data_IF_597677971575
#
_entry.id   IF_597677971575
#
_cell.length_a   1.000
_cell.length_b   1.000
_cell.length_c   1.000
_cell.angle_alpha   90.00
_cell.angle_beta   90.00
_cell.angle_gamma   90.00
#
_symmetry.space_group_name_H-M   'P 1'
#
loop_
_entity.id
_entity.type
_entity.pdbx_description
1 polymer ?
#
# COMPACT_ATOMS: atom_id res chain seq x y z
N UNK A 1 -0.06 -15.04 -30.46
CA UNK A 1 0.09 -14.17 -30.12
C UNK A 1 -0.77 -13.13 -31.17
N UNK A 2 -1.43 -12.83 -30.19
CA UNK A 2 -2.65 -11.42 -30.26
C UNK A 2 -3.05 -11.62 -28.79
N UNK A 3 -3.08 -11.05 -27.81
CA UNK A 3 -3.85 -10.74 -27.16
C UNK A 3 -3.75 -8.72 -26.75
N UNK A 4 -3.91 -8.26 -27.06
CA UNK A 4 -3.88 -6.64 -27.05
C UNK A 4 -4.85 -5.96 -28.09
N UNK A 5 -5.69 -6.52 -28.56
CA UNK A 5 -6.55 -5.89 -29.23
C UNK A 5 -8.42 -5.53 -28.56
N UNK A 6 -8.40 -6.79 -27.37
CA UNK A 6 -9.77 -7.06 -27.53
C UNK A 6 -10.31 -5.68 -26.32
N UNK A 7 -9.70 -4.62 -26.35
CA UNK A 7 -10.50 -3.63 -25.24
C UNK A 7 -10.46 -2.43 -25.95
N UNK A 8 -9.62 -2.23 -27.24
CA UNK A 8 -9.88 -1.31 -28.20
C UNK A 8 -11.07 -2.15 -29.21
N UNK A 9 -10.66 -3.29 -29.15
CA UNK A 9 -12.17 -3.30 -30.05
C UNK A 9 -13.62 -3.68 -29.31
N UNK A 10 -13.69 -3.71 -28.02
CA UNK A 10 -15.14 -3.25 -27.21
C UNK A 10 -14.83 -2.23 -27.14
N UNK A 11 -14.35 -0.90 -27.25
CA UNK A 11 -14.44 0.48 -27.30
C UNK A 11 -14.81 1.02 -28.38
N UNK A 12 -14.78 0.48 -29.52
CA UNK A 12 -15.27 1.17 -30.55
C UNK A 12 -16.61 0.49 -31.07
N UNK A 13 -16.75 -0.65 -30.17
CA UNK A 13 -18.69 -1.21 -30.16
C UNK A 13 -19.30 -0.81 -29.57
N UNK A 14 -18.57 0.16 -28.26
CA UNK A 14 -19.52 0.85 -27.41
C UNK A 14 -20.15 2.29 -28.08
N UNK A 15 -19.06 2.59 -28.78
CA UNK A 15 -19.56 3.43 -29.39
C UNK A 15 -20.23 3.45 -30.60
N UNK A 16 -20.90 2.58 -31.26
CA UNK A 16 -21.95 2.62 -32.19
C UNK A 16 -22.67 1.95 -31.71
N UNK A 17 -23.12 1.22 -30.43
CA UNK A 17 -24.39 0.89 -29.92
C UNK A 17 -25.08 2.02 -28.97
N UNK A 18 -24.41 3.10 -28.86
CA UNK A 18 -25.61 3.95 -28.02
C UNK A 18 -26.78 4.82 -28.78
N UNK A 19 -28.03 4.18 -28.34
CA UNK A 19 -28.99 4.83 -28.49
C UNK A 19 -28.73 6.23 -27.49
N UNK A 20 -28.48 7.04 -27.78
CA UNK A 20 -28.42 8.05 -27.30
C UNK A 20 -29.97 8.91 -27.52
N UNK A 21 -30.96 8.95 -26.38
CA UNK A 21 -31.98 9.48 -26.90
C UNK A 21 -32.33 11.10 -26.88
N UNK A 22 -31.06 11.72 -26.30
CA UNK A 22 -31.47 13.32 -26.22
C UNK A 22 -29.68 13.93 -25.90
N UNK A 23 -29.72 15.24 -26.00
CA UNK A 23 -28.53 15.82 -26.10
C UNK A 23 -27.73 15.86 -24.56
N UNK A 24 -28.87 16.00 -23.57
CA UNK A 24 -28.22 15.81 -22.09
C UNK A 24 -27.74 14.72 -21.79
N UNK A 25 -28.25 13.70 -22.55
CA UNK A 25 -27.51 11.99 -22.03
C UNK A 25 -26.13 12.31 -22.76
N UNK A 26 -26.42 12.60 -24.19
CA UNK A 26 -25.01 12.76 -24.62
C UNK A 26 -23.94 13.74 -23.66
N UNK A 27 -24.33 14.95 -23.65
CA UNK A 27 -23.56 15.75 -23.07
C UNK A 27 -22.89 15.01 -21.66
N UNK A 28 -23.58 14.35 -20.86
CA UNK A 28 -23.22 13.99 -19.31
C UNK A 28 -22.05 12.77 -19.87
N UNK A 29 -21.98 11.60 -20.98
CA UNK A 29 -21.77 10.89 -21.05
C UNK A 29 -20.36 11.71 -21.50
N UNK A 30 -19.95 12.46 -22.15
CA UNK A 30 -19.24 13.08 -22.55
C UNK A 30 -18.71 13.99 -21.78
N UNK A 31 -19.23 14.44 -20.76
CA UNK A 31 -18.53 15.43 -19.93
C UNK A 31 -17.74 14.21 -18.83
N UNK A 32 -18.25 13.13 -18.35
CA UNK A 32 -17.47 11.97 -18.25
C UNK A 32 -16.40 11.45 -18.41
N UNK A 33 -16.28 11.73 -19.63
CA UNK A 33 -14.76 10.98 -20.14
C UNK A 33 -13.62 12.05 -20.79
N UNK A 34 -14.30 13.61 -20.71
CA UNK A 34 -13.79 14.49 -20.20
C UNK A 34 -13.18 14.89 -18.67
N UNK A 35 -13.69 14.18 -17.80
CA UNK A 35 -13.26 14.11 -16.28
C UNK A 35 -13.83 15.31 -15.89
N UNK A 36 -14.58 15.82 -16.52
CA UNK A 36 -14.94 17.00 -15.61
C UNK A 36 -16.18 16.68 -14.59
N UNK A 37 -16.04 17.04 -13.21
CA UNK A 37 -16.88 16.63 -12.88
C UNK A 37 -18.24 17.58 -12.47
N UNK A 38 -18.18 19.30 -12.39
CA UNK A 38 -19.08 19.60 -12.60
C UNK A 38 -20.20 19.94 -13.72
N UNK A 39 -19.43 19.56 -15.05
CA UNK A 39 -20.37 19.38 -16.00
C UNK A 39 -20.83 18.00 -16.20
N UNK A 40 -20.41 16.76 -15.40
CA UNK A 40 -21.10 15.50 -15.08
C UNK A 40 -22.22 15.82 -14.60
N UNK A 41 -22.06 16.67 -13.35
CA UNK A 41 -23.13 17.01 -12.16
C UNK A 41 -24.25 17.66 -12.85
N UNK A 42 -23.75 18.81 -13.28
CA UNK A 42 -24.98 19.69 -14.09
C UNK A 42 -25.61 19.07 -14.85
N UNK A 43 -25.43 18.19 -15.94
CA UNK A 43 -26.05 17.27 -16.90
C UNK A 43 -26.66 16.26 -16.69
N UNK A 44 -26.38 15.68 -15.60
CA UNK A 44 -27.07 14.31 -14.47
C UNK A 44 -28.00 14.94 -14.44
N UNK A 45 -28.26 16.24 -13.69
CA UNK A 45 -29.54 17.02 -12.91
C UNK A 45 -30.48 17.35 -13.98
N UNK A 46 -30.22 17.41 -15.22
CA UNK A 46 -31.31 17.87 -16.05
C UNK A 46 -31.52 16.21 -17.24
N UNK A 47 -31.00 14.94 -16.60
CA UNK A 47 -31.33 13.91 -17.09
C UNK A 47 -32.92 13.39 -16.59
N UNK A 48 -33.90 12.98 -17.55
CA UNK A 48 -34.89 12.27 -16.93
C UNK A 48 -34.70 10.97 -15.79
N UNK A 49 -35.59 10.64 -15.58
CA UNK A 49 -35.33 9.47 -14.27
C UNK A 49 -34.86 8.19 -15.48
N UNK A 50 -35.43 7.73 -16.29
CA UNK A 50 -35.22 6.76 -17.65
C UNK A 50 -33.88 6.76 -18.05
N UNK A 51 -33.32 7.94 -18.48
CA UNK A 51 -32.47 8.56 -18.84
C UNK A 51 -31.13 8.08 -18.10
N UNK A 52 -31.35 8.26 -16.41
CA UNK A 52 -30.52 8.45 -15.89
C UNK A 52 -30.20 7.15 -15.16
N UNK A 53 -31.72 5.82 -15.49
CA UNK A 53 -31.23 4.67 -15.30
C UNK A 53 -30.35 4.11 -16.37
N UNK A 54 -30.26 4.37 -17.59
CA UNK A 54 -29.94 4.01 -19.16
C UNK A 54 -28.42 4.46 -19.15
N UNK A 55 -27.91 5.32 -18.72
CA UNK A 55 -26.58 6.17 -18.91
C UNK A 55 -25.42 5.95 -17.89
N UNK A 56 -25.84 6.00 -16.21
CA UNK A 56 -25.47 6.19 -15.24
C UNK A 56 -23.86 4.82 -14.88
N UNK A 57 -24.57 3.70 -15.13
CA UNK A 57 -24.00 2.94 -14.85
C UNK A 57 -22.69 2.76 -16.03
N UNK A 58 -23.38 2.33 -17.33
CA UNK A 58 -22.44 2.58 -18.32
C UNK A 58 -21.40 3.65 -18.73
N UNK A 59 -21.46 5.01 -17.87
CA UNK A 59 -21.01 6.26 -18.08
C UNK A 59 -19.83 6.12 -16.69
N UNK A 60 -19.91 5.57 -15.83
CA UNK A 60 -19.42 4.90 -14.82
C UNK A 60 -17.94 3.89 -15.33
N UNK A 61 -18.62 2.67 -15.87
CA UNK A 61 -18.27 1.75 -16.43
C UNK A 61 -16.90 2.16 -17.90
N UNK A 62 -17.41 2.95 -18.29
CA UNK A 62 -16.80 3.45 -19.43
C UNK A 62 -15.76 4.38 -19.18
N UNK A 63 -15.96 5.37 -18.18
CA UNK A 63 -14.95 6.11 -17.50
C UNK A 63 -13.73 5.16 -16.87
N UNK A 64 -14.06 4.39 -15.71
CA UNK A 64 -13.01 3.09 -15.28
C UNK A 64 -12.55 2.70 -16.44
N UNK A 65 -12.58 2.24 -17.34
CA UNK A 65 -12.26 1.20 -18.85
C UNK A 65 -11.20 2.27 -19.39
N UNK A 66 -11.65 3.62 -19.86
CA UNK A 66 -10.92 4.29 -20.58
C UNK A 66 -9.54 5.01 -20.07
N UNK A 67 -9.33 5.11 -18.58
CA UNK A 67 -8.37 5.98 -17.72
C UNK A 67 -6.99 5.35 -18.16
N UNK A 68 -5.92 5.79 -19.22
CA UNK A 68 -4.35 4.96 -19.12
C UNK A 68 -4.01 5.75 -17.87
N UNK A 69 -2.89 4.72 -17.29
CA UNK A 69 -2.45 4.85 -15.88
C UNK A 69 -1.24 6.07 -15.73
N UNK A 70 -1.39 6.91 -16.39
CA UNK A 70 -0.78 8.15 -16.33
C UNK A 70 -1.39 9.73 -16.24
N UNK A 71 -0.88 9.31 -14.89
CA UNK A 71 -0.39 10.60 -13.97
C UNK A 71 -1.09 12.29 -13.99
N UNK A 72 -1.56 12.48 -15.14
CA UNK A 72 -2.76 13.87 -15.03
C UNK A 72 -3.58 14.03 -14.63
N UNK A 73 -4.38 13.78 -14.87
CA UNK A 73 -5.59 13.76 -14.60
C UNK A 73 -6.29 12.77 -13.14
N UNK A 74 -5.91 12.12 -12.61
CA UNK A 74 -5.83 11.52 -11.45
C UNK A 74 -7.50 12.14 -10.55
N UNK A 75 -6.95 13.20 -9.85
CA UNK A 75 -7.57 14.17 -9.10
C UNK A 75 -8.86 14.19 -10.05
N UNK A 76 -9.27 15.01 -10.99
CA UNK A 76 -10.40 15.02 -11.67
C UNK A 76 -11.24 13.89 -12.11
N UNK A 77 -10.13 12.69 -12.26
CA UNK A 77 -10.82 11.24 -12.12
C UNK A 77 -11.72 10.48 -10.95
N UNK A 78 -11.02 10.74 -10.18
CA UNK A 78 -11.21 10.23 -8.84
C UNK A 78 -12.69 11.28 -8.36
N UNK A 79 -12.47 13.00 -8.31
CA UNK A 79 -13.86 13.70 -8.50
C UNK A 79 -14.89 13.44 -9.25
N UNK A 80 -14.90 13.39 -10.69
CA UNK A 80 -15.83 12.75 -11.02
C UNK A 80 -16.50 11.36 -11.00
N UNK A 81 -15.15 10.25 -10.40
CA UNK A 81 -15.81 9.09 -10.26
C UNK A 81 -16.66 8.72 -9.24
N UNK A 82 -16.25 9.14 -7.94
CA UNK A 82 -17.00 10.22 -6.81
C UNK A 82 -18.04 10.14 -6.90
N UNK A 83 -18.59 11.13 -7.93
CA UNK A 83 -19.85 11.97 -8.33
C UNK A 83 -20.75 10.31 -9.07
N UNK A 84 -20.43 10.32 -9.67
CA UNK A 84 -20.79 8.80 -10.41
C UNK A 84 -21.57 7.57 -9.53
N UNK A 85 -20.27 7.08 -8.59
CA UNK A 85 -20.53 6.58 -7.55
C UNK A 85 -21.75 7.01 -6.73
N UNK A 86 -21.85 7.76 -5.92
CA UNK A 86 -22.79 8.38 -5.53
C UNK A 86 -24.08 8.54 -5.90
N UNK A 87 -23.96 8.98 -6.78
CA UNK A 87 -25.44 8.75 -7.91
C UNK A 87 -26.13 7.37 -7.93
N UNK A 88 -25.12 6.63 -7.39
CA UNK A 88 -26.04 4.95 -8.06
C UNK A 88 -26.56 4.26 -6.94
N UNK A 89 -27.31 3.51 -6.79
CA UNK A 89 -27.83 2.71 -5.53
C UNK A 89 -26.51 1.84 -5.35
N UNK A 90 -26.39 1.25 -4.14
CA UNK A 90 -25.14 -0.02 -3.67
C UNK A 90 -25.06 -0.87 -4.74
N UNK A 91 -26.00 -1.35 -4.90
CA UNK A 91 -25.91 -2.54 -6.13
C UNK A 91 -25.14 -1.76 -6.79
N UNK A 92 -25.55 -1.17 -7.64
CA UNK A 92 -24.67 -0.52 -9.29
C UNK A 92 -23.06 -0.43 -8.37
N UNK A 93 -22.96 0.25 -7.57
CA UNK A 93 -21.45 0.68 -6.97
C UNK A 93 -20.63 -0.51 -6.47
N UNK A 94 -21.55 -1.73 -6.13
CA UNK A 94 -20.73 -3.34 -5.79
C UNK A 94 -20.26 -3.92 -7.35
N UNK A 95 -21.15 -3.57 -8.21
CA UNK A 95 -21.11 -4.01 -9.74
C UNK A 95 -20.27 -2.89 -10.67
N UNK A 96 -19.79 -1.67 -10.30
CA UNK A 96 -19.41 -1.14 -11.15
C UNK A 96 -17.54 -1.60 -10.54
N UNK A 97 -17.57 -1.65 -8.80
CA UNK A 97 -15.86 -1.70 -8.32
C UNK A 97 -15.23 -3.39 -8.71
N UNK A 98 -16.64 -3.85 -8.86
CA UNK A 98 -16.05 -5.32 -8.95
C UNK A 98 -15.67 -5.09 -10.90
N UNK A 99 -16.09 -4.72 -11.41
CA UNK A 99 -15.74 -4.19 -12.54
C UNK A 99 -14.25 -3.80 -12.95
N UNK A 100 -13.94 -2.89 -12.40
CA UNK A 100 -12.97 -2.15 -12.63
C UNK A 100 -12.19 -1.74 -11.34
N UNK A 101 -11.74 -2.45 -10.04
CA UNK A 101 -11.30 -2.74 -8.58
C UNK A 101 -10.42 -1.93 -8.56
N UNK A 102 -9.09 -2.66 -9.56
CA UNK A 102 -7.48 -1.62 -9.79
C UNK A 102 -7.75 0.14 -9.43
N UNK A 103 -8.55 0.20 -10.74
CA UNK A 103 -9.11 1.76 -11.00
C UNK A 103 -9.55 2.68 -10.11
N UNK A 104 -10.47 1.56 -9.01
CA UNK A 104 -11.72 2.63 -8.20
C UNK A 104 -10.55 2.63 -7.56
N UNK A 105 -9.92 1.91 -6.69
CA UNK A 105 -8.84 1.66 -5.51
C UNK A 105 -7.66 2.60 -5.84
N UNK A 106 -7.32 3.06 -6.94
CA UNK A 106 -6.27 3.92 -7.66
C UNK A 106 -6.88 4.74 -7.50
N UNK A 107 -8.23 5.70 -7.96
CA UNK A 107 -8.62 6.81 -7.40
C UNK A 107 -9.11 7.27 -5.86
N UNK A 108 -9.27 6.43 -5.49
CA UNK A 108 -9.21 6.63 -4.11
C UNK A 108 -8.44 7.14 -2.62
N UNK A 109 -7.09 6.48 -3.52
CA UNK A 109 -5.68 6.68 -2.60
C UNK A 109 -5.23 8.22 -2.92
N UNK A 110 -6.13 9.23 -3.73
CA UNK A 110 -5.65 10.50 -4.10
C UNK A 110 -6.42 11.37 -2.73
N UNK A 111 -5.72 12.28 -1.96
CA UNK A 111 -6.07 13.20 -1.25
C UNK A 111 -6.68 14.36 -2.15
N UNK A 112 -8.20 14.48 -1.83
CA UNK A 112 -8.66 14.34 -0.51
C UNK A 112 -9.41 13.34 -0.27
N UNK A 113 -9.30 12.19 -1.08
CA UNK A 113 -10.52 11.25 -0.82
C UNK A 113 -9.59 10.15 -0.03
N UNK A 114 -8.53 10.06 0.72
CA UNK A 114 -7.70 9.53 1.40
C UNK A 114 -8.61 8.63 2.56
N UNK A 115 -9.27 9.91 3.37
CA UNK A 115 -10.36 9.35 4.21
C UNK A 115 -11.67 7.97 3.92
N UNK A 116 -12.19 8.39 3.15
CA UNK A 116 -13.21 7.65 2.32
C UNK A 116 -12.46 6.27 1.93
N UNK A 117 -11.12 6.28 1.36
CA UNK A 117 -10.33 5.26 0.86
C UNK A 117 -10.47 4.03 1.88
N UNK A 118 -9.66 4.67 3.12
CA UNK A 118 -9.42 4.35 4.83
C UNK A 118 -10.67 3.66 5.08
N UNK A 119 -11.95 4.40 4.99
CA UNK A 119 -13.09 3.65 5.82
C UNK A 119 -14.09 2.74 4.45
N UNK A 120 -13.66 2.56 3.53
CA UNK A 120 -14.02 1.36 2.64
C UNK A 120 -12.92 0.52 2.28
N UNK A 121 -11.68 0.44 2.93
CA UNK A 121 -10.66 -0.16 2.33
C UNK A 121 -10.96 -1.87 2.48
N UNK A 122 -11.80 -2.09 3.71
CA UNK A 122 -12.44 -3.72 3.86
C UNK A 122 -13.28 -4.00 2.62
N UNK A 123 -13.87 -3.31 2.05
CA UNK A 123 -15.02 -3.77 0.95
C UNK A 123 -14.28 -3.50 -0.39
N UNK A 124 -13.33 -2.68 -0.53
CA UNK A 124 -12.72 -2.73 -1.71
C UNK A 124 -11.64 -3.79 -2.08
N UNK A 125 -10.76 -4.35 -1.22
CA UNK A 125 -9.90 -5.25 -0.98
C UNK A 125 -10.34 -6.74 -1.42
N UNK A 126 -11.32 -7.10 -1.25
CA UNK A 126 -11.65 -8.34 -1.69
C UNK A 126 -12.42 -8.64 -3.16
N UNK A 127 -12.26 -7.17 -4.09
CA UNK A 127 -12.35 -7.33 -5.53
C UNK A 127 -11.26 -7.46 -6.05
N UNK A 128 -9.91 -6.92 -5.36
CA UNK A 128 -8.81 -6.90 -5.69
C UNK A 128 -7.93 -8.15 -6.66
N UNK A 129 -8.21 -8.83 -7.46
CA UNK A 129 -6.93 -9.59 -8.67
C UNK A 129 -5.83 -10.08 -7.55
N UNK A 130 -5.50 -10.99 -7.18
CA UNK A 130 -3.92 -11.00 -6.34
C UNK A 130 -2.96 -10.74 -7.91
N UNK A 131 -3.20 -10.89 -8.83
CA UNK A 131 -2.06 -9.76 -9.99
C UNK A 131 -1.80 -8.87 -10.27
N UNK A 132 -2.94 -7.87 -8.84
CA UNK A 132 -2.85 -6.59 -9.46
C UNK A 132 -1.91 -6.16 -8.25
N UNK A 133 -1.71 -6.60 -7.02
CA UNK A 133 -0.86 -6.79 -5.67
C UNK A 133 0.16 -5.53 -5.95
N UNK A 134 0.86 -6.29 -7.07
CA UNK A 134 2.44 -5.92 -6.94
C UNK A 134 2.05 -4.36 -7.94
N UNK A 135 1.32 -4.09 -9.24
CA UNK A 135 1.17 -3.00 -9.40
C UNK A 135 0.45 -1.82 -8.49
N UNK A 136 -0.16 -2.32 -7.92
CA UNK A 136 -0.66 -1.41 -6.78
C UNK A 136 0.00 -0.90 -5.99
N UNK A 137 1.07 -1.69 -5.23
CA UNK A 137 2.31 -1.22 -4.76
C UNK A 137 3.36 -0.24 -4.70
N UNK A 138 3.55 -0.76 -6.56
CA UNK A 138 4.57 0.09 -7.32
C UNK A 138 3.64 1.67 -7.50
N UNK A 139 2.74 1.07 -7.74
CA UNK A 139 2.16 2.82 -7.78
C UNK A 139 2.15 3.75 -6.87
N UNK A 140 1.93 3.11 -5.34
CA UNK A 140 1.76 3.23 -3.87
C UNK A 140 3.38 4.44 -3.73
N UNK A 141 4.60 3.64 -4.08
CA UNK A 141 5.89 4.13 -3.93
C UNK A 141 6.13 5.60 -4.78
N UNK A 142 5.63 5.17 -5.95
CA UNK A 142 5.69 6.18 -7.15
C UNK A 142 5.41 7.20 -7.13
N UNK A 143 4.19 7.64 -6.31
CA UNK A 143 3.14 8.59 -5.81
C UNK A 143 3.49 9.54 -4.39
N UNK A 144 4.78 9.73 -4.38
CA UNK A 144 5.43 9.89 -2.89
C UNK A 144 4.80 11.47 -2.65
N UNK A 145 3.18 11.38 -1.91
CA UNK A 145 2.96 12.49 -1.07
C UNK A 145 3.06 11.90 0.44
N UNK A 146 4.05 12.48 1.44
CA UNK A 146 4.53 12.40 2.24
C UNK A 146 3.87 12.01 3.58
N UNK A 147 2.53 13.14 3.51
CA UNK A 147 1.59 13.58 4.29
C UNK A 147 0.56 11.94 4.17
N UNK A 148 0.55 11.91 3.11
CA UNK A 148 -0.65 10.06 2.78
C UNK A 148 0.43 9.33 2.94
N UNK A 149 1.72 8.94 2.87
CA UNK A 149 3.00 7.78 2.98
C UNK A 149 2.63 7.53 4.65
N UNK A 150 3.11 8.71 5.34
CA UNK A 150 3.38 7.96 6.83
C UNK A 150 2.32 7.71 7.37
N UNK A 151 0.92 8.30 7.34
CA UNK A 151 -0.17 8.00 8.24
C UNK A 151 -1.12 6.47 8.09
N UNK A 152 -1.26 6.77 6.48
CA UNK A 152 -2.62 6.15 5.87
C UNK A 152 -1.82 4.85 5.26
N UNK A 153 -0.68 4.65 4.68
CA UNK A 153 -0.41 3.43 4.81
C UNK A 153 -0.31 2.36 5.70
N UNK A 154 0.30 2.75 6.94
CA UNK A 154 0.42 1.77 8.31
C UNK A 154 -0.99 1.29 8.34
N UNK A 155 -1.98 2.33 8.29
CA UNK A 155 -3.33 2.15 8.94
C UNK A 155 -4.20 1.04 7.46
N UNK A 156 -3.88 1.10 6.07
CA UNK A 156 -4.76 0.51 5.17
C UNK A 156 -3.38 -0.70 5.04
N UNK A 157 -2.40 -1.27 5.53
CA UNK A 157 -1.74 -2.29 5.57
C UNK A 157 -2.13 -2.87 6.49
N UNK A 158 -2.37 -2.54 7.96
CA UNK A 158 -3.13 -2.71 8.81
C UNK A 158 -4.71 -4.23 8.72
N UNK A 159 -5.09 -3.54 8.20
CA UNK A 159 -6.82 -4.13 7.25
C UNK A 159 -6.43 -4.78 6.08
N UNK A 160 -5.21 -5.12 5.58
CA UNK A 160 -4.69 -5.54 3.98
C UNK A 160 -4.78 -7.34 4.30
N UNK A 161 -5.21 -7.97 3.33
CA UNK A 161 -5.59 -9.42 3.45
C UNK A 161 -3.86 -10.11 3.70
N UNK A 162 -3.67 -11.33 4.17
CA UNK A 162 -2.93 -11.97 4.22
C UNK A 162 -1.77 -11.84 3.22
N UNK A 163 -2.21 -12.36 1.79
CA UNK A 163 -1.96 -12.28 0.60
C UNK A 163 -1.31 -11.08 0.31
N UNK A 164 -2.00 -10.04 0.50
CA UNK A 164 -1.44 -8.38 0.10
C UNK A 164 -0.21 -8.39 0.88
N UNK A 165 -0.06 -8.74 2.17
CA UNK A 165 0.60 -8.81 3.02
C UNK A 165 2.01 -9.19 2.64
N UNK A 166 2.09 -11.00 1.98
CA UNK A 166 2.98 -11.90 1.37
C UNK A 166 3.42 -11.29 0.47
N UNK A 167 2.93 -10.47 -0.59
CA UNK A 167 3.46 -9.70 -2.05
C UNK A 167 3.85 -9.02 -1.45
N UNK A 168 4.14 -7.66 -0.29
CA UNK A 168 4.58 -6.79 -0.28
C UNK A 168 6.08 -7.11 0.78
N UNK A 169 6.15 -8.52 0.86
CA UNK A 169 7.34 -9.36 1.28
C UNK A 169 7.80 -9.97 -0.24
N UNK A 170 7.38 -10.10 -0.77
CA UNK A 170 7.88 -11.28 -1.87
C UNK A 170 9.45 -10.53 -2.69
N UNK A 171 10.06 -11.48 -3.06
CA UNK A 171 11.55 -10.94 -3.04
C UNK A 171 11.74 -11.41 -4.86
N UNK A 172 10.26 -10.82 -5.77
CA UNK A 172 10.78 -10.03 -7.02
C UNK A 172 11.96 -9.10 -6.95
N UNK A 173 12.47 -9.16 -8.11
CA UNK A 173 13.77 -8.25 -8.27
C UNK A 173 13.36 -6.72 -7.99
N UNK A 174 12.38 -6.12 -7.80
CA UNK A 174 11.86 -5.11 -6.98
C UNK A 174 10.98 -5.22 -6.05
N UNK A 175 11.95 -5.46 -4.43
CA UNK A 175 10.75 -5.66 -3.18
C UNK A 175 10.10 -4.31 -3.30
N UNK A 176 8.69 -4.90 -2.94
CA UNK A 176 7.98 -3.38 -2.70
C UNK A 176 8.41 -2.89 -1.50
N UNK A 177 8.39 -3.73 -0.37
CA UNK A 177 9.19 -3.41 1.14
C UNK A 177 10.13 -2.59 0.66
N UNK A 178 11.14 -2.49 -0.17
CA UNK A 178 12.31 -1.57 0.38
C UNK A 178 12.17 0.16 -0.18
N UNK A 179 10.79 0.32 -0.97
CA UNK A 179 10.60 1.06 -1.00
C UNK A 179 9.99 1.85 -0.27
N UNK A 180 8.53 1.25 0.03
CA UNK A 180 8.49 1.67 1.35
C UNK A 180 8.56 2.24 2.98
N UNK A 181 9.74 0.85 2.96
CA UNK A 181 10.94 0.99 4.52
C UNK A 181 11.80 2.57 4.24
N UNK A 182 12.46 2.63 3.24
CA UNK A 182 13.52 3.67 2.94
C UNK A 182 12.43 4.62 2.60
N UNK A 183 11.57 5.10 2.29
CA UNK A 183 11.05 6.15 2.85
C UNK A 183 10.22 6.61 4.35
N UNK A 184 10.25 5.54 5.31
CA UNK A 184 10.30 5.42 6.92
C UNK A 184 11.06 6.04 7.38
N UNK A 185 12.35 5.37 6.80
CA UNK A 185 13.51 5.23 7.19
C UNK A 185 14.24 7.02 7.04
N UNK A 186 14.07 7.55 6.01
CA UNK A 186 14.14 8.87 5.74
C UNK A 186 13.56 9.65 6.38
N UNK A 187 12.15 9.48 6.73
CA UNK A 187 11.24 9.99 7.67
C UNK A 187 11.47 10.41 9.36
N UNK A 188 12.21 8.96 9.52
CA UNK A 188 12.17 8.58 10.82
C UNK A 188 10.88 8.08 11.59
N UNK A 189 10.16 7.85 10.88
CA UNK A 189 8.68 7.15 11.19
C UNK A 189 8.83 5.73 11.74
N UNK A 190 9.33 5.59 13.14
CA UNK A 190 9.08 4.41 13.56
C UNK A 190 8.09 3.49 14.25
N UNK A 191 7.14 4.62 14.44
CA UNK A 191 5.71 3.86 14.78
C UNK A 191 5.26 3.19 13.12
N UNK A 192 5.12 3.95 11.88
CA UNK A 192 4.78 3.12 10.68
C UNK A 192 5.39 1.45 10.62
N UNK A 193 7.14 1.94 10.62
CA UNK A 193 7.64 0.70 10.85
C UNK A 193 7.38 -0.08 11.40
N UNK A 194 7.21 -0.47 13.20
CA UNK A 194 6.48 -0.95 14.09
C UNK A 194 5.10 -1.83 13.66
N UNK A 195 4.23 -0.52 13.15
CA UNK A 195 3.05 -1.18 12.93
C UNK A 195 2.88 -2.02 11.33
N UNK A 196 3.85 -1.93 10.64
CA UNK A 196 3.94 -2.42 9.14
C UNK A 196 4.49 -4.10 9.47
N UNK A 197 5.61 -4.38 10.43
CA UNK A 197 5.73 -5.24 10.79
C UNK A 197 5.28 -5.95 12.21
N UNK A 198 4.71 -5.34 12.80
CA UNK A 198 3.38 -6.33 13.59
C UNK A 198 2.39 -7.12 12.76
N UNK A 199 2.25 -6.42 11.51
CA UNK A 199 1.13 -7.21 10.84
C UNK A 199 1.33 -7.78 10.02
N UNK A 200 2.89 -8.24 9.99
CA UNK A 200 3.61 -9.48 8.86
C UNK A 200 3.64 -10.48 9.58
N UNK A 201 3.42 -11.97 9.04
CA UNK A 201 3.85 -12.84 9.77
C UNK A 201 5.31 -13.11 9.93
N UNK A 202 5.72 -13.67 11.40
CA UNK A 202 6.93 -14.13 11.53
C UNK A 202 8.22 -14.69 10.95
N UNK A 203 7.53 -15.37 9.84
CA UNK A 203 8.45 -15.76 8.77
C UNK A 203 9.13 -14.81 7.28
N UNK A 204 8.18 -14.05 7.43
CA UNK A 204 7.81 -13.12 7.19
C UNK A 204 9.11 -12.01 7.08
N UNK A 205 8.61 -11.62 8.31
CA UNK A 205 9.63 -10.51 8.65
C UNK A 205 11.38 -10.68 8.49
N UNK A 206 11.12 -12.39 9.01
CA UNK A 206 12.80 -12.76 8.73
C UNK A 206 12.99 -12.31 7.41
N UNK A 207 12.36 -13.04 6.17
CA UNK A 207 12.71 -13.11 4.84
C UNK A 207 12.87 -11.60 4.82
N UNK A 208 12.09 -9.96 4.66
CA UNK A 208 12.47 -8.94 4.90
C UNK A 208 13.36 -8.42 4.92
N UNK A 209 13.91 -8.82 6.54
CA UNK A 209 15.09 -8.98 7.41
C UNK A 209 16.36 -9.38 6.72
N UNK A 210 16.46 -10.51 5.89
CA UNK A 210 17.55 -10.74 5.65
C UNK A 210 17.63 -10.78 3.81
N UNK A 211 16.27 -9.69 3.29
CA UNK A 211 16.86 -9.38 1.98
C UNK A 211 17.52 -8.13 1.37
N UNK A 212 18.58 -8.70 0.42
CA UNK A 212 19.69 -7.65 -0.23
C UNK A 212 19.29 -6.21 0.47
N UNK A 213 18.01 -5.71 -0.44
CA UNK A 213 18.31 -4.14 -0.33
C UNK A 213 17.61 -3.35 0.89
N UNK A 214 16.72 -4.50 1.73
CA UNK A 214 16.61 -4.09 3.21
C UNK A 214 18.30 -3.94 4.02
N UNK A 215 18.67 -4.70 3.87
CA UNK A 215 20.09 -5.39 4.58
C UNK A 215 20.96 -3.82 4.19
N UNK A 216 20.97 -3.76 2.75
CA UNK A 216 21.66 -1.96 2.23
C UNK A 216 21.39 -0.75 3.05
N UNK A 217 20.00 -0.63 3.39
CA UNK A 217 19.20 0.50 3.70
C UNK A 217 19.62 0.39 5.26
N UNK A 218 19.75 -0.80 5.84
CA UNK A 218 20.24 -0.87 7.26
C UNK A 218 22.17 -0.36 7.37
N UNK A 219 22.72 -0.37 6.26
CA UNK A 219 24.07 -0.43 6.44
C UNK A 219 24.13 1.16 6.50
N UNK A 220 23.15 1.83 5.06
CA UNK A 220 23.52 3.15 4.76
C UNK A 220 22.89 4.45 5.98
N UNK A 221 21.64 3.72 6.66
CA UNK A 221 21.37 4.36 7.95
C UNK A 221 21.77 4.26 9.14
N UNK A 222 22.73 3.07 9.43
CA UNK A 222 23.92 2.71 10.52
C UNK A 222 25.02 3.78 10.22
N UNK A 223 25.29 3.86 8.83
CA UNK A 223 26.53 4.72 8.65
C UNK A 223 26.19 6.15 8.88
N UNK A 224 25.35 6.43 8.51
CA UNK A 224 24.57 8.28 8.79
C UNK A 224 24.28 8.37 10.40
N UNK A 225 24.41 7.35 11.08
CA UNK A 225 24.09 7.37 12.71
C UNK A 225 22.42 7.62 12.57
N UNK A 226 21.71 6.89 11.81
CA UNK A 226 20.62 6.71 12.11
C UNK A 226 20.09 5.62 12.50
N UNK A 227 20.98 4.75 13.67
CA UNK A 227 21.04 3.97 13.90
C UNK A 227 19.42 3.64 14.95
N UNK A 228 19.15 4.27 15.44
CA UNK A 228 17.63 4.45 16.39
C UNK A 228 16.30 3.35 15.53
N UNK A 229 16.74 4.04 14.16
CA UNK A 229 15.37 3.85 13.35
C UNK A 229 15.70 2.15 13.08
N UNK A 230 16.92 1.80 12.57
CA UNK A 230 17.12 0.24 12.61
C UNK A 230 17.00 -0.54 13.73
N UNK A 231 17.39 -0.48 14.67
CA UNK A 231 17.01 -1.06 16.06
C UNK A 231 15.38 -1.16 15.99
N UNK A 232 15.02 0.13 16.17
CA UNK A 232 13.04 -0.25 15.84
C UNK A 232 13.05 -1.33 14.98
N UNK A 233 13.22 -1.64 13.93
CA UNK A 233 13.10 -2.32 12.82
C UNK A 233 13.32 -3.76 13.58
N UNK A 234 14.92 -3.62 13.54
CA UNK A 234 15.34 -5.13 14.08
C UNK A 234 14.42 -6.21 15.45
N UNK A 235 14.54 -5.02 16.63
CA UNK A 235 13.02 -5.48 17.62
C UNK A 235 11.88 -6.03 17.21
N UNK A 236 10.85 -5.14 16.39
CA UNK A 236 9.91 -5.81 16.27
C UNK A 236 9.92 -6.55 14.72
N UNK A 237 11.30 -7.20 14.25
CA UNK A 237 11.55 -8.22 13.82
C UNK A 237 11.57 -9.61 14.41
N UNK A 238 11.99 -9.24 15.79
CA UNK A 238 12.23 -10.07 16.69
C UNK A 238 12.79 -11.93 16.28
N UNK A 239 14.04 -11.20 15.63
CA UNK A 239 14.94 -12.21 15.05
C UNK A 239 15.53 -12.99 16.57
N UNK A 240 15.22 -14.96 15.90
CA UNK A 240 15.95 -15.51 16.80
C UNK A 240 17.48 -15.54 16.97
N UNK A 241 18.43 -16.36 18.23
CA UNK A 241 19.29 -16.18 18.20
C UNK A 241 20.69 -16.45 17.22
N UNK A 242 19.81 -17.83 16.07
CA UNK A 242 20.48 -18.02 14.92
C UNK A 242 20.57 -17.00 14.01
N UNK A 243 19.51 -16.32 13.94
CA UNK A 243 19.12 -15.38 12.76
C UNK A 243 20.18 -14.35 13.10
N UNK A 244 20.37 -13.43 14.35
CA UNK A 244 20.68 -12.37 14.66
C UNK A 244 22.12 -12.95 14.60
N UNK A 245 23.09 -14.29 14.61
CA UNK A 245 24.16 -14.79 14.54
C UNK A 245 24.31 -14.82 12.86
N UNK A 246 23.63 -15.47 12.12
CA UNK A 246 23.73 -14.98 10.79
C UNK A 246 23.85 -13.78 9.99
N UNK A 247 22.77 -12.78 10.58
CA UNK A 247 22.54 -11.04 10.45
C UNK A 247 24.68 -10.80 10.47
N UNK A 248 25.00 -11.01 11.99
CA UNK A 248 26.31 -10.95 11.92
C UNK A 248 27.11 -11.03 10.97
N UNK A 249 26.95 -12.47 10.40
CA UNK A 249 27.83 -13.05 9.33
C UNK A 249 27.70 -12.05 8.53
N UNK A 250 26.19 -12.22 7.79
CA UNK A 250 26.20 -11.21 6.46
C UNK A 250 26.77 -10.42 6.56
N UNK A 251 27.01 -9.09 7.58
CA UNK A 251 27.53 -7.29 7.95
C UNK A 251 28.97 -7.97 7.97
N UNK A 252 29.33 -8.85 8.78
CA UNK A 252 31.03 -9.05 8.17
C UNK A 252 31.57 -9.06 6.47
N UNK A 253 30.49 -10.18 5.98
CA UNK A 253 31.18 -10.53 4.86
C UNK A 253 30.86 -9.36 4.14
N UNK A 254 30.23 -8.50 4.05
CA UNK A 254 29.52 -7.44 3.43
C UNK A 254 30.71 -6.22 3.60
N UNK A 255 31.08 -6.13 4.78
CA UNK A 255 32.52 -5.39 5.34
C UNK A 255 33.79 -6.20 5.62
N UNK A 256 33.61 -7.47 4.73
CA UNK A 256 35.20 -7.59 4.69
C UNK A 256 36.00 -6.71 3.45
N UNK A 257 35.26 -6.09 2.79
CA UNK A 257 36.05 -5.25 1.58
C UNK A 257 36.70 -4.03 2.67
N UNK A 258 35.72 -3.35 3.42
CA UNK A 258 35.77 -2.52 4.65
C UNK A 258 36.29 -2.68 5.99
N UNK A 259 37.27 -4.19 6.26
CA UNK A 259 37.50 -4.66 7.50
C UNK A 259 38.23 -3.53 8.11
N UNK A 260 39.01 -2.76 7.91
CA UNK A 260 39.69 -1.71 8.24
C UNK A 260 38.81 -0.69 9.05
N UNK A 261 37.50 -0.45 8.41
CA UNK A 261 36.55 0.60 9.36
C UNK A 261 35.60 -0.03 10.31
N UNK A 262 35.46 -1.09 10.19
CA UNK A 262 34.88 -1.49 11.11
C UNK A 262 35.56 -1.54 12.91
N UNK A 263 36.62 -1.45 12.94
CA UNK A 263 37.29 -1.41 13.92
C UNK A 263 37.18 -0.07 14.55
N UNK A 264 37.00 0.82 12.93
CA UNK A 264 36.62 2.77 13.59
C UNK A 264 35.79 2.68 13.73
N UNK A 265 34.55 2.55 13.30
CA UNK A 265 33.05 3.55 13.42
C UNK A 265 32.37 3.08 14.31
N UNK A 266 32.26 3.64 15.56
CA UNK A 266 31.98 3.46 16.63
C UNK A 266 30.16 2.96 16.69
N UNK A 267 29.78 3.43 15.42
CA UNK A 267 28.39 3.29 15.09
C UNK A 267 28.11 1.60 14.88
N UNK A 268 28.97 0.96 14.19
CA UNK A 268 29.09 0.00 14.10
C UNK A 268 28.84 -0.96 15.12
N UNK A 269 29.77 -0.70 16.28
CA UNK A 269 29.83 -1.58 17.56
C UNK A 269 28.76 -1.00 18.00
N UNK A 270 28.03 -0.39 17.89
CA UNK A 270 26.31 -0.41 18.62
C UNK A 270 25.40 -1.48 18.03
N UNK A 271 25.97 -1.46 16.53
CA UNK A 271 24.80 -2.47 16.14
C UNK A 271 25.23 -4.04 16.79
N UNK A 272 26.56 -4.10 16.77
CA UNK A 272 27.12 -5.36 16.91
C UNK A 272 26.74 -6.03 18.34
N UNK A 273 26.74 -4.98 19.33
CA UNK A 273 26.21 -5.10 21.15
C UNK A 273 25.40 -5.52 20.56
N UNK A 274 24.26 -4.50 19.89
CA UNK A 274 22.66 -5.09 19.61
C UNK A 274 22.52 -6.54 19.95
N UNK A 275 23.57 -7.74 18.48
CA UNK A 275 23.12 -8.51 18.05
C UNK A 275 23.83 -9.41 19.42
N UNK A 276 24.34 -9.00 19.96
CA UNK A 276 25.27 -9.85 21.11
C UNK A 276 24.26 -10.20 21.87
N UNK A 277 23.38 -8.96 22.95
CA UNK A 277 22.46 -8.91 23.85
C UNK A 277 21.67 -10.04 23.63
N UNK A 278 22.23 -11.14 24.20
CA UNK A 278 20.90 -12.30 24.76
C UNK A 278 19.51 -11.72 25.29
N UNK A 279 18.53 -12.65 24.70
CA UNK A 279 16.94 -12.28 25.05
C UNK A 279 16.96 -12.75 26.79
N UNK A 280 17.64 -12.16 27.38
CA UNK A 280 17.32 -12.27 28.96
C UNK A 280 16.39 -11.32 29.23
N UNK A 281 15.68 -10.72 28.46
CA UNK A 281 14.55 -9.05 28.69
C UNK A 281 13.09 -10.13 28.62
N UNK A 282 12.75 -11.08 27.86
CA UNK A 282 11.90 -12.15 27.98
C UNK A 282 11.55 -12.96 29.47
N UNK A 283 12.34 -13.73 29.66
CA UNK A 283 12.81 -14.00 31.08
C UNK A 283 12.86 -13.36 32.43
N UNK A 284 12.84 -12.12 32.38
CA UNK A 284 12.30 -11.28 33.34
C UNK A 284 11.59 -10.58 33.50
N UNK A 285 10.64 -10.75 32.21
CA UNK A 285 9.85 -9.97 32.34
C UNK A 285 8.32 -11.02 32.84
N UNK A 286 8.97 -12.05 32.30
CA UNK A 286 7.93 -13.64 33.10
C UNK A 286 8.68 -13.61 34.03
N UNK A 287 9.39 -13.38 34.82
CA UNK A 287 9.91 -13.44 36.29
C UNK A 287 9.42 -12.29 37.56
N UNK A 288 9.25 -11.39 36.80
CA UNK A 288 8.24 -10.19 37.00
C UNK A 288 6.90 -10.41 37.29
N UNK A 289 5.93 -11.03 36.50
CA UNK A 289 4.90 -11.53 36.17
C UNK A 289 4.53 -12.55 37.04
N UNK A 290 5.63 -13.27 37.11
CA UNK A 290 5.37 -14.54 38.09
C UNK A 290 5.43 -14.36 39.71
N UNK A 291 6.30 -13.47 40.21
CA UNK A 291 6.47 -12.86 41.56
C UNK A 291 5.72 -11.46 41.77
N UNK A 292 4.86 -11.02 40.87
CA UNK A 292 3.53 -10.33 41.33
C UNK A 292 2.27 -10.91 41.28
N UNK A 293 2.12 -12.48 40.77
CA UNK A 293 0.76 -13.33 40.91
C UNK A 293 1.05 -14.18 42.65
N UNK A 294 2.41 -13.99 42.62
CA UNK A 294 2.85 -14.75 44.10
C UNK A 294 2.42 -13.93 45.11
N UNK A 295 2.47 -12.64 44.96
CA UNK A 295 2.70 -11.73 46.05
C UNK A 295 0.45 -11.41 46.46
N UNK A 296 -0.11 -11.78 45.24
CA UNK A 296 -1.30 -11.38 45.60
C UNK A 296 -2.29 -12.38 46.08
N UNK A 297 -1.83 -13.46 47.11
CA UNK A 297 -2.49 -14.54 47.52
C UNK A 297 -2.03 -14.47 48.96
N UNK A 298 -1.99 -13.80 49.92
CA UNK A 298 -1.94 -13.70 51.49
C UNK A 298 -3.37 -14.93 52.22
N UNK A 299 -2.35 -15.96 52.90
CA UNK A 299 -3.36 -16.74 53.66
C UNK A 299 -3.98 -16.39 54.67
#
# INVERSE_FOLDING_TARGET
>A
MVKGDFSKLNFLWVRSNRNLTSFNQWAFEESAREVNKSAVEYFFHKLTHAERGASLMRTALALLANHPSLNFEEEKLSNALCYLLSAMTPEQQVEAIKAHPVTVYSCFRRFPLSDLFLENTNFLLPFLPLSSYDGLLQKGILRYDKIYFSKLFPEFFKQSPPDYKRFFVSAYEFVPAYGYLNAFFEEGDSEAIEAILRNVDAADRVKLVFNHRILSLFYDNIYEGRWPIVEVFLREAKLSKEEKKRMKDIFIERSRTELQELCKNPKLKVFYDFLDEADDNADTEKKARKRKLEDCCPE
#
